data_IF_636846871748
#
_entry.id   IF_636846871748
#
_cell.length_a   1.000
_cell.length_b   1.000
_cell.length_c   1.000
_cell.angle_alpha   90.00
_cell.angle_beta   90.00
_cell.angle_gamma   90.00
#
_symmetry.space_group_name_H-M   'P 1'
#
loop_
_entity.id
_entity.type
_entity.pdbx_description
1 polymer ?
#
# COMPACT_ATOMS: atom_id res chain seq x y z
N UNK A 1 -31.50 11.80 0.81
CA UNK A 1 -30.64 13.41 1.08
C UNK A 1 -28.84 12.70 0.47
N UNK A 2 -28.71 13.20 -0.07
CA UNK A 2 -26.86 12.98 -1.01
C UNK A 2 -26.18 14.17 0.50
N UNK A 3 -26.07 13.85 1.31
CA UNK A 3 -25.31 14.99 2.04
C UNK A 3 -23.64 15.15 1.00
N UNK A 4 -23.52 16.41 0.27
CA UNK A 4 -22.38 16.32 0.10
C UNK A 4 -21.00 16.57 1.01
N UNK A 5 -20.16 15.26 0.74
CA UNK A 5 -18.86 15.64 1.63
C UNK A 5 -18.26 16.67 1.39
N UNK A 6 -17.72 17.30 3.04
CA UNK A 6 -17.42 18.30 3.09
C UNK A 6 -15.23 18.02 3.11
N UNK A 7 -15.01 18.59 2.05
CA UNK A 7 -12.99 18.63 1.82
C UNK A 7 -13.13 19.86 3.29
N UNK A 8 -13.16 18.97 4.26
CA UNK A 8 -12.50 19.80 5.59
C UNK A 8 -10.97 18.90 5.72
N UNK A 9 -10.15 20.04 6.52
CA UNK A 9 -9.02 19.39 7.02
C UNK A 9 -9.15 18.17 7.74
N UNK A 10 -9.82 18.35 8.81
CA UNK A 10 -10.12 16.91 9.62
C UNK A 10 -10.62 15.55 8.35
N UNK A 11 -11.36 15.84 7.46
CA UNK A 11 -11.56 14.73 6.76
C UNK A 11 -10.29 14.13 6.15
N UNK A 12 -9.22 14.86 5.38
CA UNK A 12 -8.36 14.65 4.96
C UNK A 12 -7.53 14.24 5.73
N UNK A 13 -6.86 14.48 6.88
CA UNK A 13 -6.42 13.79 8.33
C UNK A 13 -6.74 12.92 8.15
N UNK A 14 -7.84 12.45 8.50
CA UNK A 14 -8.60 11.07 8.28
C UNK A 14 -8.20 9.97 7.63
N UNK A 15 -8.35 10.32 6.12
CA UNK A 15 -8.21 9.68 5.32
C UNK A 15 -6.99 9.24 5.11
N UNK A 16 -5.57 10.25 5.22
CA UNK A 16 -4.07 9.91 5.11
C UNK A 16 -3.49 9.18 6.47
N UNK A 17 -4.06 9.49 7.67
CA UNK A 17 -3.75 8.59 9.02
C UNK A 17 -4.45 7.09 8.67
N UNK A 18 -5.24 7.19 7.89
CA UNK A 18 -5.91 5.46 8.11
C UNK A 18 -5.41 4.89 6.46
N UNK A 19 -4.99 5.77 5.76
CA UNK A 19 -4.80 4.99 4.26
C UNK A 19 -4.27 3.43 3.87
N UNK A 20 -3.06 3.37 5.07
CA UNK A 20 -2.73 1.64 4.99
C UNK A 20 -3.41 0.92 5.89
N UNK A 21 -4.20 1.43 7.19
CA UNK A 21 -4.63 0.77 8.02
C UNK A 21 -6.50 0.00 7.27
N UNK A 22 -7.46 0.81 7.10
CA UNK A 22 -8.13 0.76 6.74
C UNK A 22 -8.81 0.28 5.45
N UNK A 23 -9.83 -0.17 4.53
CA UNK A 23 -10.00 -0.43 3.41
C UNK A 23 -10.89 0.50 2.81
N UNK A 24 -10.67 1.59 1.53
CA UNK A 24 -11.34 2.66 1.07
C UNK A 24 -12.55 2.23 1.11
N UNK A 25 -13.40 1.12 1.30
CA UNK A 25 -14.50 0.94 1.70
C UNK A 25 -15.38 1.52 3.11
N UNK A 26 -14.50 0.98 3.53
CA UNK A 26 -14.86 1.35 5.76
C UNK A 26 -14.60 3.21 5.65
N UNK A 27 -13.36 3.40 5.20
CA UNK A 27 -13.22 5.01 4.83
C UNK A 27 -14.41 5.33 4.56
N UNK A 28 -15.04 5.17 3.36
CA UNK A 28 -16.15 5.77 2.58
C UNK A 28 -17.60 5.88 3.45
N UNK A 29 -17.53 4.41 4.07
CA UNK A 29 -18.83 4.51 5.09
C UNK A 29 -18.80 5.44 6.57
N UNK A 30 -17.54 5.71 6.64
CA UNK A 30 -17.13 6.30 8.16
C UNK A 30 -17.62 7.99 7.04
N UNK A 31 -17.19 8.12 6.25
CA UNK A 31 -17.06 9.58 5.73
C UNK A 31 -18.19 10.08 5.02
N UNK A 32 -19.07 9.41 4.70
CA UNK A 32 -20.69 9.43 4.19
C UNK A 32 -20.48 9.53 2.84
N UNK A 33 -19.62 9.07 2.77
CA UNK A 33 -18.60 9.51 0.99
C UNK A 33 -18.83 8.06 -0.16
N UNK A 34 -18.45 8.26 -1.34
CA UNK A 34 -17.82 7.50 -2.24
C UNK A 34 -16.54 6.88 -2.28
N UNK A 35 -16.27 5.49 -2.64
CA UNK A 35 -15.87 5.01 -2.24
C UNK A 35 -14.74 5.22 -3.23
N UNK A 36 -14.91 6.17 -4.65
CA UNK A 36 -14.43 7.06 -5.63
C UNK A 36 -14.07 8.12 -5.34
N UNK A 37 -14.30 8.76 -4.54
CA UNK A 37 -13.97 10.20 -3.78
C UNK A 37 -12.59 10.32 -2.93
N UNK A 38 -12.83 8.82 -1.90
CA UNK A 38 -11.59 8.38 -1.35
C UNK A 38 -10.67 8.22 -1.91
N UNK A 39 -11.09 7.84 -3.31
CA UNK A 39 -9.41 7.18 -3.85
C UNK A 39 -9.05 8.56 -4.99
N UNK A 40 -10.06 9.60 -5.24
CA UNK A 40 -9.08 11.01 -5.58
C UNK A 40 -8.57 11.81 -4.76
N UNK A 41 -9.33 11.52 -3.30
CA UNK A 41 -8.23 12.30 -2.13
C UNK A 41 -7.14 11.90 -1.98
N UNK A 42 -6.93 10.53 -1.71
CA UNK A 42 -5.65 9.66 -1.80
C UNK A 42 -4.25 9.89 -2.64
N UNK A 43 -5.47 10.51 -3.65
CA UNK A 43 -4.80 10.69 -5.46
C UNK A 43 -3.78 11.92 -4.75
N UNK A 44 -5.02 13.30 -4.60
CA UNK A 44 -4.69 14.32 -4.77
C UNK A 44 -3.94 14.60 -3.33
N UNK A 45 -3.71 13.92 -2.27
CA UNK A 45 -2.82 13.53 -1.14
C UNK A 45 -1.50 13.39 -1.64
N UNK A 46 -1.57 12.68 -2.89
CA UNK A 46 -0.18 12.09 -3.34
C UNK A 46 0.38 11.07 -2.18
N UNK A 47 -0.90 10.39 -1.63
CA UNK A 47 -0.50 8.88 -0.72
C UNK A 47 -0.22 7.70 -1.94
N UNK A 48 0.32 6.72 -1.54
CA UNK A 48 0.43 5.04 -2.24
C UNK A 48 -0.70 4.51 -2.47
N UNK A 49 -0.35 4.34 -3.65
CA UNK A 49 -1.57 2.95 -3.88
C UNK A 49 -1.83 2.25 -2.84
N UNK A 50 -2.97 2.05 -2.02
CA UNK A 50 -3.14 1.39 -1.19
C UNK A 50 -3.72 -0.28 -2.05
N UNK A 51 -3.14 -1.30 -1.39
CA UNK A 51 -2.55 -2.56 -1.60
C UNK A 51 -3.93 -3.19 -0.60
N UNK A 52 -4.53 -4.47 -1.32
CA UNK A 52 -5.38 -4.88 -0.16
C UNK A 52 -4.95 -5.52 0.73
N UNK A 53 -5.51 -5.22 2.28
CA UNK A 53 -4.93 -6.03 3.49
C UNK A 53 -4.90 -7.25 3.23
N UNK A 54 -3.56 -7.38 3.45
CA UNK A 54 -3.27 -9.25 3.34
C UNK A 54 -4.26 -10.26 3.76
N UNK A 55 -4.42 -10.99 2.81
CA UNK A 55 -5.42 -12.19 3.05
C UNK A 55 -5.30 -13.22 4.57
N UNK A 56 -4.24 -13.12 4.88
CA UNK A 56 -4.25 -13.76 6.24
C UNK A 56 -4.64 -13.66 7.46
N UNK A 57 -5.14 -14.78 8.40
CA UNK A 57 -5.46 -14.58 9.52
C UNK A 57 -4.43 -13.39 10.47
N UNK A 58 -4.72 -12.79 11.56
CA UNK A 58 -3.89 -12.03 12.60
C UNK A 58 -3.16 -12.79 13.14
N UNK A 59 -2.90 -14.13 13.04
CA UNK A 59 -2.26 -15.30 13.85
C UNK A 59 -1.17 -15.72 12.75
N UNK A 60 -1.26 -15.21 11.63
CA UNK A 60 0.30 -15.49 10.62
C UNK A 60 1.12 -15.08 11.81
N UNK A 61 2.00 -15.78 12.22
CA UNK A 61 3.20 -15.64 13.22
C UNK A 61 4.42 -15.48 12.36
N UNK A 62 4.70 -14.04 12.15
CA UNK A 62 5.91 -13.75 11.49
C UNK A 62 6.60 -12.52 12.84
N UNK A 63 7.26 -13.17 13.17
CA UNK A 63 8.17 -12.61 13.92
C UNK A 63 8.80 -11.14 13.87
N UNK A 64 8.94 -10.24 14.47
CA UNK A 64 9.37 -9.16 14.34
C UNK A 64 10.85 -9.37 14.17
N UNK A 65 11.61 -10.18 14.13
CA UNK A 65 12.47 -10.25 13.51
C UNK A 65 12.78 -10.92 12.37
N UNK A 66 11.72 -11.58 11.67
CA UNK A 66 11.48 -12.06 10.39
C UNK A 66 11.47 -10.65 9.24
N UNK A 67 10.78 -9.41 9.77
CA UNK A 67 9.91 -8.44 9.35
C UNK A 67 11.67 -7.83 9.48
N UNK A 68 12.70 -7.37 10.80
CA UNK A 68 13.96 -6.81 10.30
C UNK A 68 14.77 -7.65 9.54
N UNK A 69 14.75 -8.80 9.26
CA UNK A 69 15.60 -9.81 8.22
C UNK A 69 14.98 -9.39 6.93
N UNK A 70 13.67 -9.00 6.63
CA UNK A 70 13.69 -8.66 5.06
C UNK A 70 13.87 -7.38 4.79
N UNK A 71 13.64 -6.47 5.75
CA UNK A 71 14.44 -4.92 6.03
C UNK A 71 15.87 -4.77 5.12
N UNK A 72 16.35 -5.33 5.94
CA UNK A 72 18.29 -5.56 5.73
C UNK A 72 18.28 -5.93 4.02
N UNK A 73 17.50 -6.73 3.46
CA UNK A 73 17.63 -7.28 1.81
C UNK A 73 17.09 -5.57 1.10
N UNK A 74 16.68 -4.87 1.36
CA UNK A 74 16.29 -3.61 0.47
C UNK A 74 17.23 -2.48 0.66
N UNK A 75 17.87 -2.19 -0.24
CA UNK A 75 18.71 -0.71 0.09
C UNK A 75 18.01 0.24 -0.85
N UNK A 76 18.01 1.79 -0.46
CA UNK A 76 17.52 2.71 -1.04
C UNK A 76 18.07 3.12 -2.62
N UNK A 77 17.64 3.37 -3.14
CA UNK A 77 18.25 3.24 -4.94
C UNK A 77 18.19 2.19 -5.63
N UNK A 78 18.24 0.99 -4.99
CA UNK A 78 18.26 -0.47 -5.55
C UNK A 78 17.04 -0.81 -6.42
N UNK A 79 17.43 -0.97 -7.96
CA UNK A 79 16.67 -1.48 -9.09
C UNK A 79 15.68 -3.08 -8.09
N UNK A 80 14.94 -3.19 -8.41
CA UNK A 80 14.10 -4.85 -7.55
C UNK A 80 13.09 -5.22 -8.83
N UNK A 81 12.60 -6.05 -9.06
CA UNK A 81 11.61 -6.78 -9.47
C UNK A 81 10.49 -7.53 -8.44
N UNK A 82 9.49 -7.15 -8.80
CA UNK A 82 8.46 -7.85 -7.80
C UNK A 82 7.08 -8.59 -8.43
N UNK A 83 7.43 -9.66 -7.60
CA UNK A 83 6.02 -10.54 -7.95
C UNK A 83 4.89 -10.40 -7.06
N UNK A 84 3.85 -9.79 -7.45
CA UNK A 84 3.15 -9.71 -6.83
C UNK A 84 1.77 -10.38 -7.13
N UNK A 85 1.09 -11.69 -6.02
CA UNK A 85 0.49 -11.88 -6.27
C UNK A 85 -1.36 -11.58 -5.46
N UNK A 86 -2.34 -11.18 -6.21
CA UNK A 86 -3.41 -10.83 -6.18
C UNK A 86 -4.47 -11.41 -5.90
N UNK A 87 -4.70 -12.39 -6.66
CA UNK A 87 -5.45 -13.71 -6.27
C UNK A 87 -4.99 -15.55 -7.08
N UNK A 88 -5.68 -16.38 -6.65
CA UNK A 88 -5.13 -17.51 -6.93
C UNK A 88 -4.57 -17.30 -8.21
N UNK A 89 -3.28 -17.83 -8.65
CA UNK A 89 -2.59 -17.91 -9.80
C UNK A 89 -2.65 -16.44 -10.71
N UNK A 90 -3.07 -15.45 -10.69
CA UNK A 90 -2.69 -14.03 -10.89
C UNK A 90 -1.55 -13.12 -10.20
N UNK A 91 -1.05 -13.08 -10.64
CA UNK A 91 0.22 -12.26 -10.53
C UNK A 91 0.75 -10.66 -11.17
N UNK A 92 1.08 -9.97 -10.83
CA UNK A 92 1.97 -8.59 -11.16
C UNK A 92 3.13 -8.49 -11.05
N UNK A 93 4.20 -7.86 -12.57
CA UNK A 93 5.37 -8.07 -12.29
C UNK A 93 5.77 -6.01 -11.99
N UNK A 94 6.37 -6.10 -11.41
CA UNK A 94 6.29 -4.62 -10.56
C UNK A 94 8.28 -4.27 -11.34
N UNK A 95 8.29 -3.92 -11.89
CA UNK A 95 9.83 -3.43 -11.90
C UNK A 95 9.89 -1.60 -11.52
N UNK A 96 11.19 -2.14 -10.55
CA UNK A 96 11.04 -0.66 -9.80
C UNK A 96 12.45 -0.56 -9.07
N UNK A 97 12.35 0.80 -8.62
CA UNK A 97 13.68 1.16 -7.34
C UNK A 97 13.16 1.53 -6.56
N UNK A 98 13.78 0.38 -5.04
CA UNK A 98 13.43 1.32 -3.50
C UNK A 98 13.86 2.96 -3.73
N UNK A 99 12.55 3.63 -3.09
CA UNK A 99 12.38 5.08 -3.09
C UNK A 99 12.57 5.56 -1.64
N UNK A 100 12.32 4.43 -0.67
CA UNK A 100 11.90 4.79 0.41
C UNK A 100 12.18 3.75 1.53
N UNK A 101 12.71 3.68 2.86
CA UNK A 101 11.91 2.43 3.62
C UNK A 101 11.84 2.91 5.10
N UNK A 102 10.69 2.12 5.54
CA UNK A 102 10.74 2.45 7.30
C UNK A 102 11.12 0.90 7.90
N UNK A 103 10.40 1.06 9.55
CA UNK A 103 10.57 -0.25 9.89
C UNK A 103 9.58 -1.10 9.59
N UNK A 104 8.63 -1.18 8.86
CA UNK A 104 7.00 -2.05 8.43
C UNK A 104 6.78 -2.17 7.31
N UNK A 105 7.86 -1.09 5.94
CA UNK A 105 7.25 -0.88 4.62
C UNK A 105 8.61 -0.57 3.77
N UNK A 106 8.45 -0.87 2.90
CA UNK A 106 9.34 -0.67 1.58
C UNK A 106 8.48 0.32 0.80
N UNK A 107 8.63 1.46 0.09
CA UNK A 107 8.05 2.23 -0.88
C UNK A 107 9.13 2.04 -2.19
N UNK A 108 8.59 1.64 -3.31
CA UNK A 108 8.99 1.18 -4.17
C UNK A 108 8.37 2.46 -5.77
N UNK A 109 9.26 3.37 -5.99
CA UNK A 109 8.92 3.98 -7.32
C UNK A 109 9.10 3.08 -8.84
N UNK A 110 8.21 2.94 -9.45
CA UNK A 110 8.25 1.86 -10.61
C UNK A 110 7.73 3.09 -11.70
N UNK A 111 7.90 2.62 -12.91
CA UNK A 111 7.04 3.52 -14.52
C UNK A 111 5.96 2.98 -14.96
N UNK A 112 4.81 3.34 -15.43
CA UNK A 112 3.60 2.70 -15.74
C UNK A 112 3.59 3.71 -16.94
N UNK A 113 3.90 3.11 -18.38
CA UNK A 113 3.68 4.18 -19.31
C UNK A 113 4.95 4.95 -19.31
N UNK A 114 4.14 6.31 -19.20
CA UNK A 114 4.78 7.40 -18.67
C UNK A 114 4.29 7.63 -17.42
N UNK A 115 4.06 7.50 -16.66
CA UNK A 115 3.69 7.98 -15.10
C UNK A 115 4.64 7.30 -14.24
N UNK A 116 5.12 8.43 -13.13
CA UNK A 116 5.50 7.51 -12.45
C UNK A 116 4.40 7.60 -10.92
N UNK A 117 4.96 6.33 -10.65
CA UNK A 117 4.03 5.52 -9.21
C UNK A 117 4.88 5.09 -8.17
N UNK A 118 4.04 5.73 -7.33
CA UNK A 118 4.97 5.32 -6.12
C UNK A 118 3.69 4.27 -5.33
N UNK A 119 4.67 2.91 -5.12
CA UNK A 119 3.83 1.42 -4.34
C UNK A 119 4.00 1.20 -3.32
N UNK A 120 3.36 1.27 -1.98
CA UNK A 120 4.31 1.04 -0.95
C UNK A 120 4.00 -0.45 -0.60
N UNK A 121 4.96 -1.12 -0.18
CA UNK A 121 4.89 -2.55 0.29
C UNK A 121 5.21 -3.34 1.93
N UNK A 122 4.43 -3.55 2.30
CA UNK A 122 4.68 -4.09 3.58
C UNK A 122 5.79 -5.23 4.09
N UNK A 123 6.76 -5.39 4.56
CA UNK A 123 7.27 -5.98 4.64
C UNK A 123 7.03 -7.86 5.51
N UNK A 124 5.93 -7.79 6.05
CA UNK A 124 5.03 -9.28 5.98
C UNK A 124 4.79 -9.82 4.61
N UNK A 125 3.87 -8.88 3.90
CA UNK A 125 3.74 -9.31 2.05
C UNK A 125 4.84 -10.19 1.68
N UNK A 126 6.06 -10.21 2.23
CA UNK A 126 6.79 -11.08 1.83
C UNK A 126 7.11 -12.00 2.69
N UNK A 127 7.14 -12.12 3.86
CA UNK A 127 7.15 -12.57 4.50
C UNK A 127 5.88 -14.03 4.41
N UNK A 128 5.15 -13.36 4.00
CA UNK A 128 4.16 -13.97 3.40
C UNK A 128 4.38 -14.78 2.14
N UNK A 129 4.99 -14.37 1.36
CA UNK A 129 4.95 -14.63 0.08
C UNK A 129 4.03 -14.37 -0.49
N UNK A 130 3.36 -13.20 -0.65
CA UNK A 130 2.05 -12.56 -1.22
C UNK A 130 2.79 -11.90 -2.52
N UNK A 131 4.16 -10.95 -2.01
CA UNK A 131 5.30 -10.51 -2.59
C UNK A 131 6.66 -11.22 -2.84
N UNK A 132 7.15 -11.72 -3.80
CA UNK A 132 8.72 -11.71 -4.25
C UNK A 132 9.05 -10.95 -4.71
N UNK A 133 10.60 -11.02 -4.47
CA UNK A 133 11.64 -10.55 -5.03
C UNK A 133 12.31 -11.56 -6.00
N UNK A 134 12.50 -11.39 -7.55
CA UNK A 134 12.39 -11.94 -8.41
C UNK A 134 13.77 -11.27 -9.37
#
# INVERSE_FOLDING_TARGET
MAVAFERTKENMDFVRDNWEIMPRKDMAKKLGCSTSLVSMIGTELGLPIQRKLPTLPRDSFYTTESIRRMRKDFRIGQKITLKVEYSRRKYKLIRGVVADKTDYLVLIKWKKHENERKESFRYDEFCVGEVRVV
#
